data_IF_843749056849
#
_entry.id   IF_843749056849
#
_cell.length_a   1.000
_cell.length_b   1.000
_cell.length_c   1.000
_cell.angle_alpha   90.00
_cell.angle_beta   90.00
_cell.angle_gamma   90.00
#
_symmetry.space_group_name_H-M   'P 1'
#
loop_
_entity.id
_entity.type
_entity.pdbx_description
1 polymer ?
#
# COMPACT_ATOMS: atom_id res chain seq x y z
N UNK A 1 -59.27 30.36 -63.64
CA UNK A 1 -58.18 30.18 -63.53
C UNK A 1 -56.91 30.71 -62.80
N UNK A 2 -56.18 30.56 -61.76
CA UNK A 2 -55.29 31.44 -60.54
C UNK A 2 -53.97 30.79 -61.46
N UNK A 3 -53.33 31.99 -61.97
CA UNK A 3 -51.82 31.53 -62.07
C UNK A 3 -50.94 31.49 -60.97
N UNK A 4 -50.23 30.06 -60.71
CA UNK A 4 -49.48 29.30 -60.25
C UNK A 4 -48.09 29.66 -60.42
N UNK A 5 -48.08 31.25 -60.68
CA UNK A 5 -46.57 31.46 -61.38
C UNK A 5 -45.85 32.45 -60.56
N UNK A 6 -45.83 32.37 -58.90
CA UNK A 6 -45.37 33.36 -58.21
C UNK A 6 -45.46 32.67 -56.79
N UNK A 7 -44.07 32.35 -56.61
CA UNK A 7 -43.51 31.87 -54.83
C UNK A 7 -43.03 32.90 -54.38
N UNK A 8 -44.73 33.66 -53.67
CA UNK A 8 -44.05 34.82 -51.99
C UNK A 8 -42.93 34.62 -51.22
N UNK A 9 -42.06 34.54 -51.16
CA UNK A 9 -40.71 34.90 -50.06
C UNK A 9 -40.58 36.31 -49.13
N UNK A 10 -42.13 36.92 -48.78
CA UNK A 10 -42.10 37.76 -48.02
C UNK A 10 -42.40 37.10 -46.59
N UNK A 11 -41.70 37.00 -45.75
CA UNK A 11 -42.04 37.05 -44.09
C UNK A 11 -41.16 35.84 -43.78
N UNK A 12 -40.28 34.92 -44.24
CA UNK A 12 -39.54 34.18 -43.71
C UNK A 12 -38.04 34.43 -43.28
N UNK A 13 -38.00 35.10 -42.23
CA UNK A 13 -36.79 34.98 -42.03
C UNK A 13 -36.31 33.78 -41.83
N UNK A 14 -34.84 33.56 -42.44
CA UNK A 14 -34.20 32.48 -42.29
C UNK A 14 -33.64 31.73 -40.85
N UNK A 15 -34.08 31.02 -40.28
CA UNK A 15 -33.37 30.98 -38.95
C UNK A 15 -32.67 30.31 -39.04
N UNK A 16 -31.38 30.73 -38.56
CA UNK A 16 -29.84 30.00 -38.60
C UNK A 16 -29.92 28.59 -37.81
N UNK A 17 -29.48 27.76 -38.39
CA UNK A 17 -29.10 26.30 -37.60
C UNK A 17 -28.46 26.36 -36.58
N UNK A 18 -29.00 27.01 -35.40
CA UNK A 18 -28.01 27.45 -34.32
C UNK A 18 -28.01 26.28 -33.44
N UNK A 19 -28.11 24.77 -34.20
CA UNK A 19 -28.03 23.21 -33.27
C UNK A 19 -26.56 22.69 -33.51
N UNK A 20 -25.80 23.01 -34.51
CA UNK A 20 -24.34 22.04 -34.58
C UNK A 20 -23.20 23.38 -34.28
N UNK A 21 -23.89 24.33 -34.26
CA UNK A 21 -22.49 25.89 -33.92
C UNK A 21 -22.59 25.70 -32.54
N UNK A 22 -23.62 25.44 -31.92
CA UNK A 22 -23.85 26.22 -30.58
C UNK A 22 -23.68 24.85 -29.34
N UNK A 23 -23.73 23.76 -30.11
CA UNK A 23 -23.53 22.57 -29.07
C UNK A 23 -21.95 22.37 -28.82
N UNK A 24 -21.68 21.91 -27.93
CA UNK A 24 -20.36 21.78 -27.06
C UNK A 24 -19.98 20.57 -27.97
N UNK A 25 -18.65 20.66 -28.57
CA UNK A 25 -18.02 19.23 -29.02
C UNK A 25 -17.87 18.34 -28.18
N UNK A 26 -18.44 16.93 -28.04
CA UNK A 26 -18.31 15.99 -27.33
C UNK A 26 -16.46 15.89 -27.18
N UNK A 27 -15.91 16.09 -26.58
CA UNK A 27 -14.40 15.27 -26.24
C UNK A 27 -14.64 14.26 -26.40
N UNK A 28 -14.40 13.03 -27.43
CA UNK A 28 -13.90 11.67 -27.63
C UNK A 28 -12.80 11.64 -26.79
N UNK A 29 -12.48 10.94 -26.10
CA UNK A 29 -11.63 10.38 -25.42
C UNK A 29 -10.78 9.00 -26.25
N UNK A 30 -9.87 9.10 -26.99
CA UNK A 30 -9.65 7.81 -27.34
C UNK A 30 -8.74 7.00 -26.60
N UNK A 31 -8.76 6.83 -25.45
CA UNK A 31 -8.02 5.86 -25.23
C UNK A 31 -7.15 4.86 -25.81
N UNK A 32 -6.23 4.75 -27.06
CA UNK A 32 -5.58 4.15 -27.53
C UNK A 32 -4.37 3.22 -26.46
N UNK A 33 -4.30 2.02 -26.24
CA UNK A 33 -2.72 1.62 -25.61
C UNK A 33 -1.57 2.69 -25.47
N UNK A 34 -1.88 3.61 -26.21
CA UNK A 34 -0.46 4.45 -26.13
C UNK A 34 -1.08 6.06 -26.62
N UNK A 35 -1.85 6.30 -25.50
CA UNK A 35 -2.30 8.11 -25.52
C UNK A 35 -1.06 8.28 -24.00
N UNK A 36 -0.25 8.96 -24.54
CA UNK A 36 1.19 10.08 -24.09
C UNK A 36 0.59 11.52 -23.70
N UNK A 37 -0.32 11.66 -23.93
CA UNK A 37 -1.01 13.25 -23.78
C UNK A 37 -1.41 13.57 -22.26
N UNK A 38 -0.76 13.03 -21.23
CA UNK A 38 -1.36 13.44 -19.53
C UNK A 38 0.59 13.37 -19.29
N UNK A 39 0.91 14.69 -19.25
CA UNK A 39 2.43 14.67 -18.58
C UNK A 39 3.00 13.33 -17.54
N UNK A 40 3.19 12.63 -18.21
CA UNK A 40 4.26 11.24 -17.27
C UNK A 40 5.22 11.74 -16.35
N UNK A 41 5.93 12.92 -16.10
CA UNK A 41 6.70 13.37 -15.08
C UNK A 41 6.38 14.05 -13.53
N UNK A 42 5.63 13.83 -12.63
CA UNK A 42 5.70 14.64 -11.31
C UNK A 42 6.59 13.24 -10.64
N UNK A 43 7.69 14.03 -10.33
CA UNK A 43 8.92 13.78 -9.13
C UNK A 43 8.14 13.64 -8.28
N UNK A 44 8.34 12.57 -7.21
CA UNK A 44 7.96 12.14 -5.93
C UNK A 44 8.20 12.87 -4.75
N UNK A 45 8.17 14.45 -4.74
CA UNK A 45 8.70 14.99 -3.35
C UNK A 45 7.28 14.11 -2.16
N UNK A 46 8.44 13.67 -1.36
CA UNK A 46 8.40 13.27 0.26
C UNK A 46 7.05 13.08 0.62
N UNK A 47 6.90 10.86 0.14
CA UNK A 47 6.07 10.48 1.25
C UNK A 47 5.94 10.93 2.88
N UNK A 48 5.26 11.82 2.90
CA UNK A 48 5.03 11.95 4.63
C UNK A 48 3.83 10.45 5.21
N UNK A 49 4.23 10.07 5.85
CA UNK A 49 3.39 8.83 6.15
C UNK A 49 2.14 9.59 7.27
N UNK A 50 0.96 10.19 6.63
CA UNK A 50 -0.26 10.19 7.03
C UNK A 50 -0.49 9.26 8.18
N UNK A 51 -0.43 9.44 9.50
CA UNK A 51 -0.71 8.50 10.47
C UNK A 51 -2.43 8.51 10.55
N UNK A 52 -3.24 7.70 10.50
CA UNK A 52 -4.91 7.77 10.67
C UNK A 52 -4.96 8.39 11.94
N UNK A 53 -5.60 9.45 12.31
CA UNK A 53 -6.12 9.75 13.58
C UNK A 53 -7.55 9.64 13.28
N UNK A 54 -7.36 8.32 14.78
CA UNK A 54 -8.10 7.58 15.07
C UNK A 54 -10.01 8.74 14.88
N UNK A 55 -10.70 8.97 14.12
CA UNK A 55 -12.14 9.22 13.97
C UNK A 55 -12.96 8.91 14.60
N UNK A 56 -13.60 9.26 15.61
CA UNK A 56 -14.43 8.69 16.29
C UNK A 56 -15.86 8.58 15.61
N UNK A 57 -16.00 7.14 15.62
CA UNK A 57 -17.28 7.17 14.34
C UNK A 57 -18.10 7.53 15.04
N UNK A 58 -19.01 8.69 14.77
CA UNK A 58 -20.32 9.34 15.09
C UNK A 58 -20.65 10.44 14.14
N UNK A 59 -20.23 10.22 12.66
CA UNK A 59 -21.05 10.36 11.95
C UNK A 59 -21.16 10.08 10.42
N UNK A 60 -22.34 9.94 9.88
CA UNK A 60 -22.78 8.83 8.43
C UNK A 60 -21.96 9.12 7.44
N UNK A 61 -21.32 8.02 7.24
CA UNK A 61 -20.46 8.35 5.72
C UNK A 61 -21.45 8.16 4.48
N UNK A 62 -21.26 9.19 3.84
CA UNK A 62 -21.39 8.99 2.34
C UNK A 62 -22.80 8.22 1.89
N UNK A 63 -23.68 8.74 1.27
CA UNK A 63 -24.53 7.97 0.56
C UNK A 63 -24.01 6.26 -0.28
N UNK A 64 -24.53 5.57 0.17
CA UNK A 64 -24.36 4.75 -0.28
C UNK A 64 -25.08 4.35 -1.87
N UNK A 65 -24.31 4.00 -2.60
CA UNK A 65 -25.26 4.21 -4.36
C UNK A 65 -26.42 2.69 -4.29
N UNK A 66 -27.26 2.82 -4.22
CA UNK A 66 -28.11 1.93 -4.19
C UNK A 66 -28.44 0.70 -5.29
N UNK A 67 -28.00 -0.55 -4.63
CA UNK A 67 -27.93 -1.74 -5.44
C UNK A 67 -26.33 -2.38 -5.99
N UNK A 68 -25.71 -1.89 -5.00
CA UNK A 68 -23.80 -2.05 -4.50
C UNK A 68 -24.21 -3.43 -3.97
N UNK A 69 -23.67 -4.34 -3.58
CA UNK A 69 -23.73 -5.47 -2.83
C UNK A 69 -22.83 -4.80 -1.70
N UNK A 70 -22.97 -5.10 -0.26
CA UNK A 70 -22.66 -4.44 1.45
C UNK A 70 -21.81 -5.47 1.35
N UNK A 71 -19.85 -4.89 1.33
CA UNK A 71 -19.06 -6.05 1.89
C UNK A 71 -19.21 -6.00 3.31
N UNK A 72 -19.87 -6.53 3.94
CA UNK A 72 -20.08 -6.57 5.44
C UNK A 72 -18.40 -7.01 5.64
N UNK A 73 -17.36 -6.71 6.53
CA UNK A 73 -16.49 -7.23 6.98
C UNK A 73 -16.98 -7.30 8.49
N UNK A 74 -17.23 -8.68 9.38
CA UNK A 74 -18.02 -8.72 10.63
C UNK A 74 -16.07 -8.94 10.81
N UNK A 75 -15.70 -7.65 12.19
CA UNK A 75 -14.57 -7.55 12.63
C UNK A 75 -13.86 -8.70 13.73
N UNK A 76 -15.04 -9.83 13.85
CA UNK A 76 -14.30 -11.17 14.35
C UNK A 76 -13.38 -11.99 13.95
N UNK A 77 -13.59 -11.68 12.14
CA UNK A 77 -12.72 -12.20 11.14
C UNK A 77 -11.44 -11.22 10.62
N UNK A 78 -11.25 -10.57 11.44
CA UNK A 78 -10.08 -9.50 11.23
C UNK A 78 -8.64 -10.43 11.93
N UNK A 79 -8.01 -10.67 10.97
CA UNK A 79 -6.72 -11.16 10.89
C UNK A 79 -5.85 -10.43 11.72
N UNK A 80 -5.99 -10.73 13.83
CA UNK A 80 -5.21 -9.86 14.03
C UNK A 80 -3.64 -10.66 14.50
N UNK A 81 -2.34 -10.42 13.76
CA UNK A 81 -1.30 -10.86 13.81
C UNK A 81 -0.90 -10.46 15.35
N UNK A 82 -0.71 -11.42 16.21
CA UNK A 82 -0.16 -11.09 17.65
C UNK A 82 1.08 -10.37 17.52
N UNK A 83 1.18 -9.30 17.96
CA UNK A 83 1.87 -7.79 17.63
C UNK A 83 3.24 -8.32 18.87
N UNK A 84 3.80 -9.53 19.00
CA UNK A 84 5.24 -9.62 19.55
C UNK A 84 6.07 -8.76 19.66
N UNK A 85 5.96 -8.22 18.41
CA UNK A 85 6.79 -7.18 18.55
C UNK A 85 6.68 -6.08 17.50
N UNK A 86 6.98 -4.83 17.89
CA UNK A 86 6.72 -3.29 17.44
C UNK A 86 6.32 -3.36 15.83
N UNK A 87 5.62 -2.64 15.23
CA UNK A 87 5.76 -2.52 13.77
C UNK A 87 7.49 -2.16 13.14
N UNK A 88 7.73 -0.88 14.03
CA UNK A 88 8.60 -0.04 13.43
C UNK A 88 10.29 -1.26 13.38
N UNK A 89 9.94 -2.36 14.53
CA UNK A 89 11.63 -3.35 14.68
C UNK A 89 11.10 -4.24 13.74
N UNK A 90 10.04 -4.68 13.63
CA UNK A 90 9.44 -6.03 11.74
C UNK A 90 10.39 -5.04 10.85
N UNK A 91 9.92 -3.54 10.46
CA UNK A 91 10.57 -3.21 9.20
C UNK A 91 12.07 -3.18 9.39
N UNK A 92 12.25 -3.17 10.48
CA UNK A 92 14.33 -2.82 10.78
C UNK A 92 14.61 -3.90 10.37
N UNK A 93 14.06 -5.24 10.77
CA UNK A 93 15.14 -6.50 10.60
C UNK A 93 14.60 -7.10 9.23
N UNK A 94 12.99 -6.59 8.45
CA UNK A 94 13.04 -7.07 7.04
C UNK A 94 14.22 -6.07 6.23
N UNK A 95 14.53 -5.50 6.59
CA UNK A 95 15.21 -4.34 5.76
C UNK A 95 16.45 -5.24 6.20
N UNK A 96 17.21 -5.51 7.45
CA UNK A 96 18.32 -5.49 7.74
C UNK A 96 18.19 -7.44 6.93
N UNK A 97 17.38 -8.09 7.25
CA UNK A 97 17.52 -9.78 5.78
C UNK A 97 18.53 -9.76 4.77
N UNK A 98 18.73 -8.40 4.17
CA UNK A 98 19.52 -8.33 3.04
C UNK A 98 20.99 -8.19 3.29
N UNK A 99 21.29 -7.51 4.06
CA UNK A 99 22.54 -7.17 4.71
C UNK A 99 23.50 -8.29 5.87
N UNK A 100 22.40 -9.14 6.24
CA UNK A 100 23.08 -10.03 7.35
C UNK A 100 24.26 -11.08 6.16
N UNK A 101 25.22 -10.98 6.39
CA UNK A 101 26.28 -11.87 5.54
C UNK A 101 26.51 -13.14 5.83
N UNK A 102 26.16 -13.44 7.35
CA UNK A 102 25.77 -14.44 8.21
C UNK A 102 25.34 -15.60 7.79
N UNK A 103 24.28 -14.94 7.31
CA UNK A 103 22.73 -16.15 6.88
C UNK A 103 22.56 -16.34 5.71
N UNK A 104 23.35 -15.79 4.79
CA UNK A 104 24.04 -15.57 3.14
C UNK A 104 23.78 -17.64 2.41
N UNK A 105 24.43 -18.22 3.67
CA UNK A 105 24.68 -19.81 3.10
C UNK A 105 23.43 -20.51 3.57
N UNK A 106 22.16 -20.16 4.04
CA UNK A 106 21.15 -20.43 4.68
C UNK A 106 20.24 -20.36 2.92
N UNK A 107 20.40 -21.46 2.28
CA UNK A 107 20.13 -21.31 1.13
C UNK A 107 18.23 -21.63 1.18
N UNK A 108 17.54 -20.99 2.19
CA UNK A 108 16.13 -21.28 2.37
C UNK A 108 15.48 -20.08 2.67
N UNK A 109 14.31 -19.75 3.48
CA UNK A 109 13.38 -18.59 3.84
C UNK A 109 14.42 -18.54 5.06
N UNK A 110 14.66 -16.90 5.54
CA UNK A 110 15.45 -17.13 6.90
C UNK A 110 14.54 -16.42 7.75
N UNK A 111 14.42 -17.41 9.07
CA UNK A 111 13.71 -17.31 9.93
C UNK A 111 13.96 -15.91 10.76
N UNK A 112 12.40 -15.77 11.59
CA UNK A 112 12.77 -14.23 12.44
C UNK A 112 13.96 -14.98 13.68
N UNK A 113 13.91 -15.60 14.09
CA UNK A 113 14.69 -16.95 15.28
C UNK A 113 16.23 -16.55 14.87
N UNK A 114 16.65 -17.60 13.36
CA UNK A 114 17.90 -17.12 13.06
C UNK A 114 18.43 -15.67 12.85
N UNK A 115 17.66 -14.97 12.42
CA UNK A 115 18.14 -13.51 12.33
C UNK A 115 18.41 -13.01 13.73
N UNK A 116 17.67 -12.75 14.75
CA UNK A 116 17.83 -12.62 15.93
C UNK A 116 18.98 -13.07 16.55
N UNK A 117 19.66 -14.53 16.53
CA UNK A 117 20.52 -15.39 16.91
C UNK A 117 21.66 -14.78 16.50
N UNK A 118 21.81 -14.59 15.00
CA UNK A 118 22.72 -14.09 14.34
C UNK A 118 23.20 -12.73 14.73
N UNK A 119 22.32 -11.81 15.61
CA UNK A 119 22.58 -10.72 15.93
C UNK A 119 22.62 -10.60 17.15
N UNK A 120 22.69 -11.81 17.82
CA UNK A 120 22.87 -11.46 18.97
C UNK A 120 24.33 -12.31 18.63
N UNK A 121 25.02 -13.12 18.19
CA UNK A 121 26.17 -13.73 18.45
C UNK A 121 26.80 -12.47 18.06
N UNK A 122 26.82 -12.29 16.61
CA UNK A 122 27.69 -11.07 16.28
C UNK A 122 27.91 -9.74 17.19
N UNK A 123 26.87 -9.58 17.85
CA UNK A 123 27.14 -8.36 19.26
C UNK A 123 27.80 -8.87 20.38
N UNK A 124 28.05 -9.85 21.04
CA UNK A 124 28.94 -11.15 22.03
C UNK A 124 29.97 -10.74 20.76
N UNK A 125 30.45 -11.35 19.65
CA UNK A 125 31.88 -11.54 19.21
C UNK A 125 32.53 -9.61 19.29
N UNK A 126 31.38 -8.67 18.92
CA UNK A 126 32.15 -7.66 18.55
C UNK A 126 32.19 -6.45 19.51
N UNK A 127 31.29 -6.85 20.64
CA UNK A 127 30.76 -6.15 21.87
C UNK A 127 31.63 -6.40 23.10
N UNK A 128 31.61 -7.79 23.47
CA UNK A 128 32.20 -7.84 24.43
C UNK A 128 33.72 -8.23 24.59
N UNK A 129 34.77 -8.43 25.13
CA UNK A 129 36.02 -8.55 25.65
C UNK A 129 36.32 -10.33 25.84
N UNK A 130 37.23 -11.09 25.07
CA UNK A 130 37.22 -12.00 25.23
C UNK A 130 36.48 -13.00 26.63
N UNK A 131 37.47 -12.57 27.80
CA UNK A 131 36.37 -12.85 29.21
C UNK A 131 35.44 -12.64 29.51
N UNK A 132 34.18 -11.80 29.24
CA UNK A 132 33.03 -11.32 29.21
C UNK A 132 31.97 -12.45 28.09
N UNK A 133 33.08 -12.77 27.36
CA UNK A 133 32.44 -13.66 26.03
C UNK A 133 32.54 -15.06 26.57
N UNK A 134 33.84 -15.39 27.32
CA UNK A 134 33.99 -17.07 28.02
C UNK A 134 32.68 -16.81 29.35
N UNK A 135 32.37 -16.09 29.61
CA UNK A 135 31.52 -15.90 31.01
C UNK A 135 30.50 -15.98 30.68
N UNK A 136 29.49 -14.96 29.23
CA UNK A 136 28.17 -15.18 28.79
C UNK A 136 28.07 -16.76 28.21
N UNK A 137 28.95 -17.02 27.80
CA UNK A 137 28.99 -18.83 27.16
C UNK A 137 28.64 -19.63 28.06
N UNK A 138 29.57 -19.49 29.14
CA UNK A 138 28.84 -20.47 30.36
C UNK A 138 27.42 -20.19 30.99
N UNK A 139 27.50 -18.85 31.35
CA UNK A 139 26.10 -18.86 32.18
C UNK A 139 24.82 -19.25 30.53
N UNK A 140 24.86 -19.14 29.43
CA UNK A 140 24.38 -19.64 28.62
C UNK A 140 24.06 -21.41 28.36
N UNK A 141 25.20 -21.95 28.82
CA UNK A 141 25.39 -23.41 28.69
C UNK A 141 24.23 -23.99 29.91
N UNK A 142 24.84 -23.04 30.91
CA UNK A 142 23.58 -23.76 32.23
C UNK A 142 22.15 -22.97 32.12
N UNK A 143 21.87 -22.41 31.28
CA UNK A 143 20.45 -21.71 30.98
C UNK A 143 19.64 -22.93 30.35
N UNK A 144 20.23 -23.25 29.80
CA UNK A 144 19.88 -23.94 28.29
C UNK A 144 20.11 -25.75 28.67
N UNK A 145 20.97 -25.88 29.60
CA UNK A 145 20.51 -27.36 30.34
C UNK A 145 19.27 -26.91 31.62
N UNK A 146 19.52 -26.37 32.31
CA UNK A 146 17.72 -25.75 32.73
C UNK A 146 16.62 -25.87 32.04
N UNK A 147 16.22 -25.45 30.89
CA UNK A 147 15.45 -25.27 29.93
C UNK A 147 15.46 -26.70 29.80
N UNK A 148 16.01 -27.66 28.73
CA UNK A 148 16.26 -29.16 28.66
C UNK A 148 15.79 -29.87 29.36
N UNK A 149 15.82 -29.42 31.02
CA UNK A 149 14.99 -30.03 32.29
C UNK A 149 14.19 -29.94 32.64
N UNK A 150 12.84 -28.81 32.18
CA UNK A 150 11.93 -28.07 32.21
C UNK A 150 11.43 -28.92 31.18
N UNK A 151 11.76 -29.33 30.04
CA UNK A 151 10.52 -29.55 29.03
C UNK A 151 10.96 -31.04 29.16
N UNK A 152 11.50 -32.11 29.75
CA UNK A 152 11.00 -33.58 30.35
C UNK A 152 10.48 -33.95 31.62
#
# INVERSE_FOLDING_TARGET
MKDRKEFRSEGQEATPFKKLVNSPKKKVNIKGEYDFTGGGLKIPTEIVPKIPLEKSSNQPTKSKRRGRPITIKDPRFKVQVPKKISPALNTKLSVLEEYITELQTVTGRITFEEMINALCDAYVAKSLGVSKEEHFQEELQVAMEKLKKSFK
#
